data_IF_102644540062
#
_entry.id   IF_102644540062
#
_cell.length_a   1.000
_cell.length_b   1.000
_cell.length_c   1.000
_cell.angle_alpha   90.00
_cell.angle_beta   90.00
_cell.angle_gamma   90.00
#
_symmetry.space_group_name_H-M   'P 1'
#
loop_
_entity.id
_entity.type
_entity.pdbx_description
1 polymer ?
#
# COMPACT_ATOMS: atom_id res chain seq x y z
N UNK A 1 4.89 -12.84 10.34
CA UNK A 1 4.54 -14.12 9.11
C UNK A 1 4.21 -13.91 7.86
N UNK A 2 3.68 -13.05 7.25
CA UNK A 2 3.07 -12.56 6.10
C UNK A 2 4.50 -12.48 5.48
N UNK A 3 5.71 -11.67 5.31
CA UNK A 3 6.65 -11.26 5.50
C UNK A 3 8.01 -12.77 5.35
N UNK A 4 7.68 -12.70 6.50
CA UNK A 4 8.62 -14.07 6.81
C UNK A 4 8.39 -14.87 6.15
N UNK A 5 7.23 -15.55 5.73
CA UNK A 5 7.06 -16.72 4.49
C UNK A 5 7.38 -16.50 3.31
N UNK A 6 7.04 -14.81 2.85
CA UNK A 6 7.48 -14.96 1.47
C UNK A 6 8.79 -14.42 1.33
N UNK A 7 9.72 -14.14 2.30
CA UNK A 7 11.11 -13.87 2.37
C UNK A 7 11.81 -15.59 1.95
N UNK A 8 11.27 -16.68 2.72
CA UNK A 8 11.23 -18.03 2.67
C UNK A 8 11.38 -18.37 1.04
N UNK A 9 9.64 -17.87 0.61
CA UNK A 9 9.33 -18.42 -0.73
C UNK A 9 10.11 -17.59 -1.90
N UNK A 10 10.67 -16.50 -1.86
CA UNK A 10 11.12 -15.72 -2.95
C UNK A 10 12.93 -16.62 -2.78
N UNK A 11 13.20 -16.93 -1.87
CA UNK A 11 14.74 -17.27 -1.44
C UNK A 11 14.83 -18.40 -2.37
N UNK A 12 13.56 -19.17 -2.12
CA UNK A 12 13.66 -20.81 -2.76
C UNK A 12 12.93 -21.13 -4.60
N UNK A 13 12.24 -19.66 -4.97
CA UNK A 13 11.64 -20.12 -6.32
C UNK A 13 12.28 -18.73 -7.53
N UNK A 14 12.68 -17.87 -6.37
CA UNK A 14 12.73 -16.50 -7.29
C UNK A 14 14.47 -15.96 -7.33
N UNK A 15 14.82 -15.26 -8.74
CA UNK A 15 16.19 -14.75 -8.34
C UNK A 15 15.77 -13.14 -7.81
N UNK A 16 16.49 -12.68 -7.14
CA UNK A 16 16.15 -11.33 -6.38
C UNK A 16 16.33 -10.01 -7.46
N UNK A 17 17.04 -10.51 -8.73
CA UNK A 17 17.37 -9.26 -9.75
C UNK A 17 16.16 -9.32 -10.63
N UNK A 18 15.11 -10.18 -10.50
CA UNK A 18 14.08 -10.60 -11.75
C UNK A 18 12.74 -10.42 -11.19
N UNK A 19 12.56 -10.19 -9.49
CA UNK A 19 11.06 -9.44 -8.89
C UNK A 19 11.27 -8.23 -8.25
N UNK A 20 9.96 -7.58 -7.75
CA UNK A 20 10.32 -6.49 -7.40
C UNK A 20 9.22 -6.93 -5.88
N UNK A 21 10.14 -6.48 -5.19
CA UNK A 21 9.56 -6.82 -3.46
C UNK A 21 9.04 -5.41 -3.11
N UNK A 22 7.71 -5.48 -2.75
CA UNK A 22 7.01 -4.25 -2.31
C UNK A 22 6.24 -4.68 -0.48
N UNK A 23 6.64 -3.76 0.41
CA UNK A 23 5.78 -3.89 1.45
C UNK A 23 5.25 -2.29 1.91
N UNK A 24 4.84 -1.85 3.42
CA UNK A 24 4.38 -1.00 3.71
C UNK A 24 4.53 -0.77 5.24
N UNK A 25 4.70 0.66 5.57
CA UNK A 25 4.27 1.01 7.01
C UNK A 25 3.08 1.83 7.26
N UNK A 26 2.39 1.98 8.43
CA UNK A 26 1.93 2.30 8.98
C UNK A 26 1.10 1.49 10.06
N UNK A 27 0.76 0.12 9.73
CA UNK A 27 0.52 -0.40 10.43
C UNK A 27 0.86 -0.87 11.96
N UNK A 28 -0.23 -0.77 13.18
CA UNK A 28 0.40 -1.08 14.25
C UNK A 28 1.30 -2.37 14.32
N UNK A 29 2.45 -2.58 14.74
CA UNK A 29 2.88 -3.31 15.40
C UNK A 29 3.37 -4.42 16.37
N UNK A 30 2.66 -3.46 17.16
CA UNK A 30 2.90 -3.74 18.43
C UNK A 30 1.83 -2.48 19.50
N UNK A 31 1.70 -2.47 21.18
CA UNK A 31 0.80 -1.80 21.73
C UNK A 31 1.58 -0.55 22.17
N UNK A 32 2.70 -0.27 21.91
CA UNK A 32 3.61 0.92 22.48
C UNK A 32 3.51 1.73 21.45
N UNK A 33 3.46 3.41 21.94
CA UNK A 33 2.95 4.11 21.37
C UNK A 33 3.60 4.95 19.60
N UNK A 34 4.90 4.17 19.81
CA UNK A 34 6.04 4.18 18.73
C UNK A 34 6.25 3.26 17.57
N UNK A 35 5.03 2.03 17.85
CA UNK A 35 4.97 0.88 16.78
C UNK A 35 3.62 1.15 15.89
N UNK A 36 3.32 2.40 15.47
CA UNK A 36 2.40 2.89 14.50
C UNK A 36 2.82 4.09 14.07
N UNK A 37 1.97 4.16 12.70
CA UNK A 37 2.20 5.59 12.06
C UNK A 37 3.01 5.56 11.24
N UNK A 38 3.45 6.76 10.87
CA UNK A 38 4.45 7.71 10.05
C UNK A 38 5.76 8.59 10.49
N UNK A 39 5.98 8.25 11.90
CA UNK A 39 6.97 8.86 12.74
C UNK A 39 7.81 8.48 12.49
N UNK A 40 9.07 9.69 12.11
CA UNK A 40 10.31 8.67 11.60
C UNK A 40 11.27 7.99 12.19
N UNK A 41 10.75 7.61 13.35
CA UNK A 41 11.19 6.45 14.28
C UNK A 41 10.53 5.19 14.24
N UNK A 42 9.31 5.41 14.20
CA UNK A 42 8.77 4.61 13.15
C UNK A 42 8.54 3.53 11.91
N UNK A 43 9.15 4.60 11.09
CA UNK A 43 9.75 4.10 9.70
C UNK A 43 11.00 3.68 9.33
N UNK A 44 11.86 4.45 10.55
CA UNK A 44 13.27 3.59 10.08
C UNK A 44 13.72 2.60 11.11
N UNK A 45 12.55 1.81 11.52
CA UNK A 45 12.50 0.69 12.42
C UNK A 45 11.88 -0.38 11.96
N UNK A 46 10.74 0.21 11.07
CA UNK A 46 10.26 -0.86 10.50
C UNK A 46 10.36 -1.03 9.32
N UNK A 47 10.97 0.13 8.30
CA UNK A 47 12.09 -0.69 7.26
C UNK A 47 13.16 -2.06 7.75
N UNK A 48 14.02 -1.83 8.93
CA UNK A 48 15.04 -2.91 9.38
C UNK A 48 14.09 -4.12 9.52
N UNK A 49 13.07 -4.14 10.15
CA UNK A 49 12.36 -4.78 10.75
C UNK A 49 12.02 -5.81 9.50
N UNK A 50 11.15 -5.56 8.14
CA UNK A 50 11.10 -5.83 7.03
C UNK A 50 11.97 -6.50 6.47
N UNK A 51 13.16 -5.87 5.76
CA UNK A 51 14.83 -6.30 5.23
C UNK A 51 14.81 -7.30 6.56
N UNK A 52 14.74 -7.81 7.33
CA UNK A 52 15.15 -8.75 8.46
C UNK A 52 14.23 -10.02 8.21
N UNK A 53 13.21 -9.35 7.91
CA UNK A 53 11.48 -10.69 7.79
C UNK A 53 12.03 -11.32 6.88
N UNK A 54 11.76 -10.61 5.59
CA UNK A 54 11.73 -10.59 4.40
C UNK A 54 13.18 -11.45 3.59
N UNK A 55 14.48 -11.16 3.99
CA UNK A 55 15.74 -11.59 4.12
C UNK A 55 16.36 -11.05 2.93
N UNK A 56 16.45 -9.31 3.21
CA UNK A 56 16.56 -8.92 1.90
C UNK A 56 17.57 -7.77 2.20
N UNK A 57 18.64 -7.30 1.58
CA UNK A 57 18.91 -5.98 1.92
C UNK A 57 18.56 -4.82 1.37
N UNK A 58 17.39 -4.85 0.33
CA UNK A 58 16.71 -3.89 -0.10
C UNK A 58 15.42 -4.22 -0.17
N UNK A 59 14.58 -2.97 -0.42
CA UNK A 59 12.87 -2.94 -1.18
C UNK A 59 12.72 -2.01 -2.55
N UNK A 60 12.46 -2.62 -3.37
CA UNK A 60 12.01 -1.76 -4.54
C UNK A 60 10.96 -1.24 -4.21
N UNK A 61 9.64 -1.75 -3.40
CA UNK A 61 8.94 -0.04 -3.44
C UNK A 61 8.77 -0.24 -1.67
N UNK A 62 8.77 0.63 -0.88
CA UNK A 62 8.45 0.99 -0.08
C UNK A 62 7.00 1.66 -0.20
N UNK A 63 5.96 1.15 0.35
CA UNK A 63 4.96 2.49 0.38
C UNK A 63 4.28 2.94 2.08
N UNK A 64 4.09 3.57 2.36
CA UNK A 64 2.89 4.17 3.26
C UNK A 64 1.58 3.57 3.05
N UNK A 65 0.82 2.76 3.92
CA UNK A 65 -0.09 2.05 3.93
C UNK A 65 -1.46 2.90 4.24
N UNK A 66 -1.15 4.07 4.98
CA UNK A 66 -1.90 5.49 4.68
C UNK A 66 -1.61 6.60 5.36
N UNK A 67 -2.47 7.48 4.89
CA UNK A 67 -2.29 8.60 5.40
C UNK A 67 -1.90 8.67 7.12
N UNK A 68 -0.99 9.42 7.80
CA UNK A 68 -1.04 9.78 9.28
C UNK A 68 -1.17 10.77 9.10
N UNK A 69 -2.67 11.60 10.04
CA UNK A 69 -2.84 12.63 10.30
C UNK A 69 -2.11 13.17 11.82
N UNK A 70 -1.47 12.12 12.47
CA UNK A 70 -1.18 12.56 14.08
C UNK A 70 1.13 13.32 13.50
N UNK A 71 1.20 12.98 12.19
CA UNK A 71 2.43 13.16 12.01
C UNK A 71 2.53 14.18 10.97
N UNK A 72 3.38 15.25 11.31
CA UNK A 72 3.97 15.91 10.06
C UNK A 72 4.38 15.46 9.08
N UNK A 73 3.46 16.06 7.82
CA UNK A 73 4.08 15.46 6.45
C UNK A 73 5.90 15.89 6.07
N UNK A 74 6.16 16.63 6.33
CA UNK A 74 7.51 16.44 6.50
C UNK A 74 8.11 15.41 7.15
N UNK A 75 8.20 15.10 8.20
CA UNK A 75 9.11 14.04 8.94
C UNK A 75 8.77 13.13 8.26
N UNK A 76 7.69 12.41 7.71
CA UNK A 76 7.50 11.11 7.00
C UNK A 76 8.14 11.18 5.68
N UNK A 77 8.01 12.18 4.88
CA UNK A 77 8.56 12.26 4.17
C UNK A 77 10.28 12.50 3.75
N UNK A 78 10.68 13.34 4.52
CA UNK A 78 11.98 13.15 5.39
C UNK A 78 13.06 11.83 5.75
N UNK A 79 11.85 11.26 6.74
CA UNK A 79 12.12 9.39 6.90
C UNK A 79 12.73 8.79 5.22
N UNK A 80 11.46 8.35 5.24
CA UNK A 80 11.08 8.02 3.51
C UNK A 80 12.43 8.38 2.71
N UNK A 81 12.83 9.55 2.55
CA UNK A 81 14.00 10.42 2.01
C UNK A 81 15.18 9.61 2.05
N UNK A 82 15.61 9.64 3.70
CA UNK A 82 17.06 9.20 4.08
C UNK A 82 16.80 7.79 4.03
N UNK A 83 15.75 6.82 4.26
CA UNK A 83 15.40 5.15 3.53
C UNK A 83 16.21 4.97 2.19
N UNK A 84 15.96 5.88 1.28
CA UNK A 84 15.94 5.68 -0.05
C UNK A 84 17.94 6.24 0.21
N UNK A 85 18.14 7.09 0.53
CA UNK A 85 19.67 7.58 0.72
C UNK A 85 20.17 6.54 0.73
N UNK A 86 19.83 5.51 2.44
CA UNK A 86 20.53 4.71 2.82
C UNK A 86 20.54 3.54 2.02
N UNK A 87 19.73 3.35 0.81
CA UNK A 87 19.79 2.18 -0.07
C UNK A 87 18.76 0.84 0.23
N UNK A 88 18.22 1.28 1.36
CA UNK A 88 17.64 0.56 1.93
C UNK A 88 15.84 0.08 1.00
N UNK A 89 15.60 1.12 0.73
CA UNK A 89 14.63 1.05 -0.50
C UNK A 89 15.00 2.06 -2.47
N UNK A 90 14.23 1.34 -3.37
CA UNK A 90 14.74 1.73 -4.29
C UNK A 90 14.04 2.75 -4.51
N UNK A 91 12.37 2.74 -4.69
CA UNK A 91 11.49 3.74 -4.73
C UNK A 91 10.32 3.61 -3.31
N UNK A 92 9.81 4.49 -3.50
CA UNK A 92 8.92 4.92 -2.62
C UNK A 92 7.58 5.26 -3.07
N UNK A 93 6.50 4.32 -2.31
CA UNK A 93 5.04 4.93 -3.07
C UNK A 93 3.88 4.56 -1.21
N UNK A 94 2.53 5.43 -2.07
CA UNK A 94 1.49 5.51 -1.10
C UNK A 94 0.63 5.00 -1.69
N UNK A 95 -0.26 4.40 -0.64
CA UNK A 95 -1.70 3.93 -1.10
C UNK A 95 -2.56 4.81 -0.06
N UNK A 96 -3.94 4.24 -0.89
CA UNK A 96 -5.64 5.09 -0.66
C UNK A 96 -5.48 6.15 0.74
N UNK A 97 -5.16 7.32 0.01
CA UNK A 97 -5.82 8.50 0.94
C UNK A 97 -6.43 9.20 -0.07
N UNK A 98 -6.86 10.40 0.21
CA UNK A 98 -7.58 11.54 -0.74
C UNK A 98 -6.26 12.26 -1.31
N UNK A 99 -7.04 12.50 -2.82
CA UNK A 99 -5.89 12.94 -3.77
C UNK A 99 -5.09 14.55 -3.06
N UNK A 100 -5.86 15.23 -2.15
CA UNK A 100 -5.29 16.58 -1.83
C UNK A 100 -4.56 16.59 -0.87
N UNK A 101 -4.09 15.39 -0.16
CA UNK A 101 -3.23 14.44 1.03
C UNK A 101 -1.78 14.76 0.19
N UNK A 102 -1.96 13.26 -1.05
CA UNK A 102 -0.99 13.01 -1.76
C UNK A 102 -0.40 14.16 -2.95
N UNK A 103 -0.88 14.60 -3.22
CA UNK A 103 -0.74 16.12 -4.07
C UNK A 103 0.43 16.60 -2.96
N UNK A 104 -0.56 17.52 -2.05
CA UNK A 104 0.73 18.03 -0.70
C UNK A 104 1.66 17.36 -0.54
N UNK A 105 1.67 15.57 -0.30
CA UNK A 105 2.82 14.88 0.12
C UNK A 105 3.84 15.33 -0.96
N UNK A 106 3.41 15.21 -2.67
CA UNK A 106 4.12 15.13 -3.21
C UNK A 106 4.92 16.59 -3.87
N UNK A 107 3.87 17.52 -3.61
CA UNK A 107 4.53 18.98 -3.72
C UNK A 107 5.39 19.43 -2.28
N UNK A 108 5.24 19.02 -1.52
CA UNK A 108 6.53 19.12 0.04
C UNK A 108 7.41 18.26 -0.38
N UNK A 109 7.48 17.18 -0.87
CA UNK A 109 9.17 16.60 -1.74
C UNK A 109 9.93 17.37 -2.13
N UNK A 110 8.84 17.90 -3.45
CA UNK A 110 9.42 18.53 -4.37
C UNK A 110 9.93 19.73 -4.49
N UNK A 111 9.46 20.91 -3.35
CA UNK A 111 10.04 21.48 -2.74
C UNK A 111 10.77 21.14 -1.53
N UNK A 112 11.51 20.61 -1.18
CA UNK A 112 12.39 20.07 -0.22
C UNK A 112 13.90 19.42 -0.93
N UNK A 113 13.23 18.73 -2.25
CA UNK A 113 14.23 18.17 -3.17
C UNK A 113 14.33 16.64 -2.64
N UNK A 114 12.97 16.33 -1.96
CA UNK A 114 13.02 15.27 -1.39
C UNK A 114 12.46 13.82 -2.65
N UNK A 115 12.73 12.41 -1.96
CA UNK A 115 12.08 11.40 -2.79
C UNK A 115 10.57 11.56 -3.17
N UNK A 116 10.57 11.69 -4.45
CA UNK A 116 8.77 11.58 -4.46
C UNK A 116 8.11 10.04 -4.46
N UNK A 117 7.09 10.04 -4.36
CA UNK A 117 6.09 8.47 -4.74
C UNK A 117 6.26 8.22 -6.18
N UNK A 118 6.70 7.52 -6.65
CA UNK A 118 6.79 7.10 -7.79
C UNK A 118 5.20 6.20 -8.31
N UNK A 119 4.44 5.70 -7.25
CA UNK A 119 3.17 4.12 -7.25
C UNK A 119 2.74 4.97 -6.62
N UNK A 120 1.26 4.79 -6.85
CA UNK A 120 -0.16 5.17 -5.95
C UNK A 120 -0.98 3.40 -5.75
N UNK A 121 -0.93 2.94 -4.98
CA UNK A 121 -1.62 1.78 -4.32
C UNK A 121 -3.19 2.10 -3.86
N UNK A 122 -4.59 2.50 -5.06
CA UNK A 122 -5.49 2.54 -4.46
C UNK A 122 -6.87 1.49 -4.83
N UNK A 123 -8.02 1.48 -3.93
CA UNK A 123 -8.92 1.07 -4.17
C UNK A 123 -9.80 0.99 -5.36
N UNK A 124 -9.48 0.31 -6.25
CA UNK A 124 -10.18 0.60 -7.66
C UNK A 124 -10.43 -0.37 -8.38
N UNK A 125 -11.89 -0.77 -8.67
CA UNK A 125 -12.57 -1.71 -9.75
C UNK A 125 -13.65 -1.44 -10.32
N UNK A 126 -14.02 -2.06 -11.06
CA UNK A 126 -15.42 -1.95 -11.66
C UNK A 126 -16.57 -1.72 -10.89
N UNK A 127 -16.75 -2.02 -9.89
CA UNK A 127 -17.44 -1.63 -8.56
C UNK A 127 -17.43 -0.15 -7.76
N UNK A 128 -16.05 -0.08 -7.78
CA UNK A 128 -15.72 1.20 -6.70
C UNK A 128 -14.55 1.91 -8.16
N UNK A 129 -15.04 3.53 -8.22
CA UNK A 129 -14.45 3.86 -9.30
C UNK A 129 -14.12 4.88 -8.99
N UNK A 130 -14.32 5.84 -7.61
CA UNK A 130 -14.58 7.34 -6.70
C UNK A 130 -12.93 7.46 -7.42
N UNK A 131 -12.04 6.98 -7.27
CA UNK A 131 -10.68 7.39 -7.72
C UNK A 131 -10.41 7.90 -8.63
N UNK A 132 -11.25 7.78 -9.58
CA UNK A 132 -11.54 8.29 -11.77
C UNK A 132 -11.89 10.02 -11.46
N UNK A 133 -12.12 10.61 -9.99
CA UNK A 133 -12.60 11.60 -9.74
C UNK A 133 -11.48 12.38 -9.95
N UNK A 134 -10.19 12.11 -8.88
CA UNK A 134 -8.71 12.79 -8.83
C UNK A 134 -7.80 11.91 -8.75
N UNK A 135 -7.84 11.18 -8.23
CA UNK A 135 -6.07 10.33 -7.71
C UNK A 135 -5.65 9.70 -9.60
N UNK A 136 -6.80 8.97 -9.99
CA UNK A 136 -6.38 8.44 -11.27
C UNK A 136 -5.97 10.01 -12.24
N UNK A 137 -6.36 10.54 -12.32
CA UNK A 137 -5.72 12.01 -13.45
C UNK A 137 -5.00 12.60 -12.82
N UNK A 138 -4.71 12.70 -11.44
CA UNK A 138 -3.56 13.55 -10.93
C UNK A 138 -2.21 12.57 -11.28
N UNK A 139 -2.20 10.94 -11.13
CA UNK A 139 -1.13 10.36 -11.15
C UNK A 139 -1.06 9.92 -12.64
N UNK A 140 -2.33 10.32 -13.46
CA UNK A 140 -1.62 10.48 -15.12
C UNK A 140 -1.08 11.52 -15.41
N UNK A 141 -1.57 12.58 -15.18
CA UNK A 141 -0.92 13.73 -14.80
C UNK A 141 0.84 13.84 -14.83
N UNK A 142 1.18 13.60 -13.48
CA UNK A 142 2.27 13.76 -12.98
C UNK A 142 3.22 12.34 -13.37
N UNK A 143 2.95 11.13 -14.04
CA UNK A 143 3.56 10.31 -14.51
C UNK A 143 3.44 9.31 -13.08
N UNK A 144 2.82 9.22 -12.19
CA UNK A 144 2.77 8.49 -11.01
C UNK A 144 2.10 6.84 -11.07
N UNK A 145 3.00 5.57 -11.28
CA UNK A 145 2.46 4.85 -11.22
C UNK A 145 0.89 3.64 -10.61
N UNK A 146 0.32 3.23 -11.36
CA UNK A 146 -1.27 2.74 -10.10
C UNK A 146 -1.02 1.38 -9.90
N UNK A 147 -1.59 0.83 -9.09
CA UNK A 147 -1.59 -0.28 -8.65
C UNK A 147 -2.58 -0.89 -7.92
N UNK A 148 -3.29 -1.48 -8.30
CA UNK A 148 -4.94 -1.23 -7.46
C UNK A 148 -4.65 -2.51 -6.43
N UNK A 149 -5.68 -1.86 -5.19
CA UNK A 149 -5.85 -3.24 -4.72
C UNK A 149 -7.38 -3.59 -4.98
N UNK A 150 -7.65 -5.07 -4.68
CA UNK A 150 -8.88 -5.34 -4.77
C UNK A 150 -9.61 -5.12 -6.38
N UNK A 151 -8.72 -5.59 -7.65
CA UNK A 151 -9.03 -5.83 -9.07
C UNK A 151 -10.09 -6.86 -9.31
N UNK A 152 -10.43 -7.53 -8.72
CA UNK A 152 -11.82 -8.10 -8.82
C UNK A 152 -12.95 -8.12 -7.11
N UNK A 153 -12.66 -7.19 -6.87
CA UNK A 153 -13.84 -6.98 -5.73
C UNK A 153 -13.83 -7.96 -4.66
N UNK A 154 -12.77 -8.73 -4.29
CA UNK A 154 -12.56 -9.90 -3.58
C UNK A 154 -13.20 -11.09 -4.03
N UNK A 155 -13.60 -11.41 -5.02
CA UNK A 155 -13.99 -12.14 -5.56
C UNK A 155 -15.54 -12.07 -6.40
N UNK A 156 -16.11 -10.92 -6.02
CA UNK A 156 -17.44 -10.54 -6.20
C UNK A 156 -17.28 -10.32 -7.92
N UNK A 157 -16.24 -9.81 -8.73
CA UNK A 157 -16.63 -9.75 -9.97
C UNK A 157 -15.77 -10.80 -10.82
N UNK A 158 -15.65 -11.89 -9.61
CA UNK A 158 -15.12 -12.95 -10.67
C UNK A 158 -16.54 -13.95 -10.55
N UNK A 159 -17.10 -13.40 -10.48
CA UNK A 159 -19.04 -14.44 -10.95
C UNK A 159 -19.31 -15.10 -9.91
N UNK A 160 -18.61 -15.71 -8.87
CA UNK A 160 -19.18 -16.78 -7.55
C UNK A 160 -19.52 -16.05 -6.68
N UNK A 161 -20.81 -15.00 -6.63
CA UNK A 161 -21.54 -14.93 -5.92
C UNK A 161 -22.57 -13.97 -6.47
N UNK A 162 -23.87 -14.97 -6.98
CA UNK A 162 -25.15 -15.00 -7.33
C UNK A 162 -25.71 -13.88 -6.61
N UNK A 163 -26.44 -12.76 -7.06
CA UNK A 163 -26.98 -11.44 -6.35
C UNK A 163 -28.45 -12.11 -5.35
N UNK A 164 -28.23 -11.48 -4.17
CA UNK A 164 -29.06 -11.53 -3.28
C UNK A 164 -28.35 -12.98 -2.20
N UNK A 165 -27.40 -13.20 -2.44
CA UNK A 165 -26.37 -14.35 -1.57
C UNK A 165 -25.43 -13.77 -1.14
N UNK A 166 -25.29 -13.13 0.20
CA UNK A 166 -24.14 -12.94 1.12
C UNK A 166 -22.92 -14.10 0.98
N UNK A 167 -23.33 -15.35 1.30
CA UNK A 167 -22.88 -16.49 1.13
C UNK A 167 -22.47 -17.16 -0.02
N UNK A 168 -21.09 -16.94 -0.50
CA UNK A 168 -20.58 -17.63 -1.61
C UNK A 168 -20.31 -19.23 -1.62
N UNK A 169 -19.89 -19.92 -2.53
CA UNK A 169 -19.89 -21.45 -2.34
C UNK A 169 -17.84 -21.63 -2.38
N UNK A 170 -17.34 -20.48 -1.77
CA UNK A 170 -16.20 -20.16 -1.56
C UNK A 170 -15.85 -20.16 0.17
N UNK A 171 -14.85 -20.58 0.60
CA UNK A 171 -14.36 -20.21 2.17
C UNK A 171 -14.52 -18.63 2.24
N UNK A 172 -13.42 -18.21 1.31
CA UNK A 172 -13.30 -17.36 1.27
C UNK A 172 -14.85 -15.91 1.22
N UNK A 173 -15.90 -16.74 0.20
CA UNK A 173 -16.65 -15.36 0.32
C UNK A 173 -17.75 -15.86 1.31
N UNK A 174 -17.20 -17.10 2.43
CA UNK A 174 -18.15 -16.92 3.96
C UNK A 174 -17.39 -16.44 4.95
N UNK A 175 -15.80 -16.21 4.92
CA UNK A 175 -15.41 -15.82 5.51
C UNK A 175 -14.65 -14.21 5.81
N UNK A 176 -14.59 -13.82 4.47
CA UNK A 176 -14.41 -12.23 4.38
C UNK A 176 -14.91 -11.56 4.54
N UNK A 177 -15.23 -11.02 5.92
CA UNK A 177 -16.47 -9.80 6.66
C UNK A 177 -15.72 -8.70 5.53
N UNK A 178 -14.78 -8.23 5.59
CA UNK A 178 -14.03 -7.01 4.75
C UNK A 178 -14.84 -7.01 3.51
N UNK A 179 -14.97 -7.63 2.36
CA UNK A 179 -15.42 -7.91 1.17
C UNK A 179 -16.99 -7.21 1.71
N UNK A 180 -17.57 -7.64 2.37
CA UNK A 180 -19.05 -7.40 2.92
C UNK A 180 -19.61 -6.21 3.14
N UNK A 181 -18.06 -5.71 3.21
CA UNK A 181 -18.42 -3.88 4.05
C UNK A 181 -18.57 -3.23 2.63
N UNK A 182 -17.62 -3.68 1.81
CA UNK A 182 -17.39 -2.80 0.41
C UNK A 182 -18.47 -3.05 -0.45
N UNK A 183 -18.89 -4.19 -0.64
CA UNK A 183 -19.48 -4.46 -1.59
C UNK A 183 -20.77 -5.46 -1.30
N UNK A 184 -21.23 -5.40 -1.99
CA UNK A 184 -23.09 -6.23 -1.55
C UNK A 184 -24.00 -5.49 -1.46
N UNK A 185 -23.57 -3.96 -1.64
CA UNK A 185 -25.01 -3.00 -1.54
C UNK A 185 -25.83 -3.27 -2.49
N UNK A 186 -26.96 -2.59 -2.83
CA UNK A 186 -27.97 -3.19 -3.62
C UNK A 186 -27.91 -2.64 -5.14
N UNK A 187 -27.03 -1.36 -5.04
CA UNK A 187 -26.19 -0.95 -6.11
C UNK A 187 -25.24 -0.91 -7.07
N UNK A 188 -24.36 -2.69 -6.21
CA UNK A 188 -23.29 -3.10 -6.80
C UNK A 188 -24.45 -4.71 -7.96
N UNK A 189 -25.55 -4.63 -7.79
CA UNK A 189 -26.10 -5.55 -8.54
C UNK A 189 -26.64 -4.88 -9.87
#
# INVERSE_FOLDING_TARGET
VSEEITGRALRDFARREEIIIATKVNGAMGSQPNNRGLSRKHIMQSIDDSLRRLGTEYIDLYQIHRFDPETPIEETLQALHDIVRAGKALYIGASSMYAWQFITMQHTAERHGWTRFVAMQNHYNLVYREEEREMIPYCQATGVGLIPWSPLARGFLAGNRPKGKQDGETLRSRTDNFAHQLYYQEADF
#
